data_IF_712580349966
#
_entry.id   IF_712580349966
#
_cell.length_a   1.000
_cell.length_b   1.000
_cell.length_c   1.000
_cell.angle_alpha   90.00
_cell.angle_beta   90.00
_cell.angle_gamma   90.00
#
_symmetry.space_group_name_H-M   'P 1'
#
loop_
_entity.id
_entity.type
_entity.pdbx_description
1 polymer ?
#
# COMPACT_ATOMS: atom_id res chain seq x y z
N UNK A 1 -10.12 -19.03 21.48
CA UNK A 1 -11.45 -18.46 20.43
C UNK A 1 -11.97 -17.37 21.31
N UNK A 2 -12.97 -16.89 19.93
CA UNK A 2 -13.91 -15.74 20.85
C UNK A 2 -14.98 -16.19 21.71
N UNK A 3 -15.50 -17.31 21.69
CA UNK A 3 -16.72 -17.69 22.49
C UNK A 3 -16.06 -17.96 24.19
N UNK A 4 -15.01 -18.18 24.76
CA UNK A 4 -14.55 -17.96 25.98
C UNK A 4 -14.77 -16.34 26.50
N UNK A 5 -14.15 -15.34 25.59
CA UNK A 5 -14.48 -14.17 25.56
C UNK A 5 -15.80 -13.60 25.72
N UNK A 6 -16.57 -13.85 24.98
CA UNK A 6 -18.04 -13.21 25.13
C UNK A 6 -19.03 -14.08 26.51
N UNK A 7 -18.44 -15.19 26.49
CA UNK A 7 -19.58 -15.86 27.38
C UNK A 7 -19.97 -15.46 28.94
N UNK A 8 -18.69 -14.74 29.49
CA UNK A 8 -18.97 -14.01 30.97
C UNK A 8 -19.66 -12.46 30.36
N UNK A 9 -19.82 -12.02 29.18
CA UNK A 9 -20.11 -10.92 28.83
C UNK A 9 -21.60 -10.63 28.06
N UNK A 10 -22.10 -11.94 27.79
CA UNK A 10 -23.35 -12.36 27.81
C UNK A 10 -24.20 -12.24 29.40
N UNK A 11 -23.14 -12.79 30.35
CA UNK A 11 -24.21 -12.75 31.82
C UNK A 11 -24.07 -11.94 32.68
N UNK A 12 -23.88 -10.53 32.04
CA UNK A 12 -23.60 -9.25 32.76
C UNK A 12 -25.08 -8.81 32.92
N UNK A 13 -25.54 -8.16 34.36
CA UNK A 13 -26.93 -7.99 34.57
C UNK A 13 -27.43 -6.41 33.25
N UNK A 14 -26.66 -5.95 33.04
CA UNK A 14 -27.10 -5.05 31.89
C UNK A 14 -27.21 -5.65 30.26
N UNK A 15 -26.82 -6.48 30.04
CA UNK A 15 -26.64 -6.76 28.72
C UNK A 15 -27.73 -8.16 28.46
N UNK A 16 -29.31 -7.54 28.02
CA UNK A 16 -30.19 -8.73 27.81
C UNK A 16 -30.06 -9.21 25.95
N UNK A 17 -29.75 -10.53 26.00
CA UNK A 17 -30.17 -11.28 24.75
C UNK A 17 -31.12 -11.44 24.46
N UNK A 18 -32.19 -11.85 23.28
CA UNK A 18 -33.10 -13.06 22.94
C UNK A 18 -33.16 -13.61 21.82
N UNK A 19 -33.32 -14.67 21.79
CA UNK A 19 -33.17 -15.55 20.83
C UNK A 19 -34.65 -15.84 20.13
N UNK A 20 -34.71 -16.10 19.14
CA UNK A 20 -35.73 -16.76 18.57
C UNK A 20 -37.21 -15.89 18.73
N UNK A 21 -36.74 -14.34 18.66
CA UNK A 21 -37.70 -13.08 18.60
C UNK A 21 -37.53 -12.03 17.43
N UNK A 22 -38.78 -11.92 16.96
CA UNK A 22 -38.99 -11.49 15.92
C UNK A 22 -38.61 -9.77 16.52
N UNK A 23 -37.79 -9.06 16.11
CA UNK A 23 -37.24 -7.40 16.23
C UNK A 23 -38.49 -6.43 16.16
N UNK A 24 -39.29 -7.00 15.04
CA UNK A 24 -40.18 -5.68 14.40
C UNK A 24 -41.42 -5.79 15.29
N UNK A 25 -41.89 -6.89 15.63
CA UNK A 25 -42.82 -7.23 16.90
C UNK A 25 -42.58 -6.81 18.49
N UNK A 26 -41.46 -6.73 18.44
CA UNK A 26 -40.72 -6.69 20.31
C UNK A 26 -40.57 -5.11 19.51
N UNK A 27 -40.53 -4.41 19.17
CA UNK A 27 -40.00 -3.10 18.64
C UNK A 27 -41.66 -2.35 18.98
N UNK A 28 -42.53 -3.16 18.53
CA UNK A 28 -43.97 -2.35 18.19
C UNK A 28 -44.71 -2.19 20.02
N UNK A 29 -44.25 -3.74 20.35
CA UNK A 29 -45.05 -3.86 22.09
C UNK A 29 -44.39 -3.32 22.84
N UNK A 30 -42.81 -3.21 23.15
CA UNK A 30 -42.14 -2.63 23.94
C UNK A 30 -41.25 -0.85 23.98
N UNK A 31 -41.44 -0.21 24.48
CA UNK A 31 -40.64 1.09 24.52
C UNK A 31 -39.21 0.86 24.73
N UNK A 32 -38.90 0.59 23.47
CA UNK A 32 -36.96 0.63 23.08
C UNK A 32 -36.42 1.52 23.36
N UNK A 33 -37.16 2.38 23.96
CA UNK A 33 -36.34 4.18 23.96
C UNK A 33 -35.36 4.15 25.76
N UNK A 34 -36.25 2.98 26.36
CA UNK A 34 -35.76 2.48 27.76
C UNK A 34 -34.22 1.50 27.79
N UNK A 35 -33.48 1.29 25.93
CA UNK A 35 -32.04 0.83 26.13
C UNK A 35 -31.31 2.27 25.40
N UNK A 36 -30.10 2.27 26.40
CA UNK A 36 -29.30 2.90 25.47
C UNK A 36 -28.73 2.68 24.77
N UNK A 37 -29.00 1.45 23.95
CA UNK A 37 -28.47 0.67 22.89
C UNK A 37 -29.17 -0.37 22.33
N UNK A 38 -29.74 -0.97 21.39
CA UNK A 38 -30.21 -1.88 20.51
C UNK A 38 -29.52 -2.59 19.16
N UNK A 39 -29.04 -3.28 19.48
CA UNK A 39 -28.80 -4.23 18.62
C UNK A 39 -29.16 -5.32 17.73
N UNK A 40 -29.56 -5.48 15.97
CA UNK A 40 -30.28 -5.94 15.82
C UNK A 40 -29.27 -6.79 15.00
N UNK A 41 -29.01 -8.23 15.02
CA UNK A 41 -28.52 -9.44 14.55
C UNK A 41 -29.31 -9.94 13.09
N UNK A 42 -30.36 -9.61 12.88
CA UNK A 42 -31.31 -9.90 11.63
C UNK A 42 -30.53 -9.30 9.96
N UNK A 43 -31.48 -9.94 9.12
CA UNK A 43 -31.31 -9.37 7.86
C UNK A 43 -31.68 -7.79 7.50
N UNK A 44 -30.36 -7.41 7.15
CA UNK A 44 -30.19 -5.79 7.26
C UNK A 44 -30.83 -5.16 6.37
N UNK A 45 -31.44 -6.07 5.08
CA UNK A 45 -32.66 -5.47 4.16
C UNK A 45 -33.72 -5.38 4.80
N UNK A 46 -34.37 -6.19 5.53
CA UNK A 46 -35.28 -6.46 6.02
C UNK A 46 -35.51 -4.94 7.55
N UNK A 47 -34.40 -4.50 7.62
CA UNK A 47 -34.13 -3.57 8.62
C UNK A 47 -34.75 -2.22 7.89
N UNK A 48 -34.09 -1.94 6.77
CA UNK A 48 -34.16 -1.02 6.12
C UNK A 48 -35.66 -0.89 5.24
N UNK A 49 -36.02 -1.95 4.87
CA UNK A 49 -37.58 -1.92 4.21
C UNK A 49 -38.68 -1.51 5.41
N UNK A 50 -38.08 -2.18 7.06
CA UNK A 50 -39.19 -1.18 7.63
C UNK A 50 -38.91 0.04 8.09
N UNK A 51 -37.82 0.74 7.88
CA UNK A 51 -37.89 2.08 7.98
C UNK A 51 -38.29 2.69 6.21
N UNK A 52 -38.68 1.80 5.60
CA UNK A 52 -39.34 2.93 4.63
C UNK A 52 -37.93 3.31 3.69
N UNK A 53 -37.15 2.53 3.94
CA UNK A 53 -35.80 3.10 2.69
C UNK A 53 -36.04 1.79 1.39
N UNK A 54 -35.20 2.25 0.51
CA UNK A 54 -34.50 1.37 -0.58
C UNK A 54 -33.98 -0.11 0.06
N UNK A 55 -33.61 -0.69 -0.96
CA UNK A 55 -32.40 -2.01 -0.50
C UNK A 55 -31.73 -1.83 -1.15
N UNK A 56 -30.94 -1.80 -0.14
CA UNK A 56 -28.98 -1.60 -0.29
C UNK A 56 -28.66 -2.19 -1.34
N UNK A 57 -27.73 -1.64 -1.75
CA UNK A 57 -26.48 -2.09 -3.53
C UNK A 57 -25.61 -3.42 -2.29
N UNK A 58 -25.60 -4.45 -2.74
CA UNK A 58 -24.78 -5.39 -2.58
C UNK A 58 -23.21 -4.92 -2.96
N UNK A 59 -22.55 -4.31 -2.24
CA UNK A 59 -20.63 -4.13 -2.35
C UNK A 59 -20.66 -5.15 -2.59
N UNK A 60 -20.21 -5.86 -3.89
CA UNK A 60 -19.20 -6.52 -3.68
C UNK A 60 -17.59 -6.51 -3.94
N UNK A 61 -16.95 -7.17 -2.87
CA UNK A 61 -15.52 -7.01 -3.03
C UNK A 61 -14.76 -7.77 -4.55
N UNK A 62 -14.20 -7.55 -5.33
CA UNK A 62 -13.45 -8.28 -5.93
C UNK A 62 -12.41 -8.31 -5.41
N UNK A 63 -11.80 -9.74 -5.04
CA UNK A 63 -10.34 -9.85 -4.53
C UNK A 63 -9.85 -10.32 -6.19
N UNK A 64 -8.70 -9.44 -6.69
CA UNK A 64 -7.47 -10.43 -7.87
C UNK A 64 -6.83 -10.48 -7.18
N UNK A 65 -5.99 -11.66 -7.43
CA UNK A 65 -4.65 -12.53 -6.80
C UNK A 65 -3.59 -12.07 -8.08
N UNK A 66 -2.95 -11.24 -7.49
CA UNK A 66 -2.09 -11.03 -8.50
C UNK A 66 -0.29 -11.51 -8.12
N UNK A 67 0.10 -12.06 -8.95
CA UNK A 67 1.87 -12.11 -8.47
C UNK A 67 2.69 -10.87 -9.45
N UNK A 68 3.56 -10.43 -8.40
CA UNK A 68 4.20 -9.23 -8.64
C UNK A 68 4.95 -9.35 -10.15
N UNK A 69 4.55 -10.37 -10.73
CA UNK A 69 5.69 -10.63 -12.08
C UNK A 69 4.48 -10.00 -13.03
N UNK A 70 3.40 -10.11 -12.85
CA UNK A 70 2.30 -9.83 -14.35
C UNK A 70 1.14 -8.94 -14.12
N UNK A 71 2.07 -7.56 -13.80
CA UNK A 71 0.81 -6.07 -14.51
C UNK A 71 1.95 -5.44 -15.09
N UNK A 72 1.87 -5.85 -16.32
CA UNK A 72 1.82 -5.19 -17.77
C UNK A 72 1.78 -3.23 -17.20
N UNK A 73 2.15 -2.87 -16.99
CA UNK A 73 2.15 -1.56 -17.52
C UNK A 73 1.79 -0.67 -19.39
N UNK A 74 0.96 -0.30 -19.38
CA UNK A 74 0.45 0.40 -20.49
C UNK A 74 1.79 0.53 -21.46
N UNK A 75 3.05 0.46 -21.20
CA UNK A 75 4.02 0.59 -22.07
C UNK A 75 5.14 -0.41 -21.88
N UNK A 76 4.66 -1.58 -21.51
CA UNK A 76 5.38 -2.81 -21.99
C UNK A 76 6.32 -2.85 -20.54
N UNK A 77 6.61 -2.03 -19.16
CA UNK A 77 7.18 -2.12 -18.19
C UNK A 77 6.41 -2.83 -17.44
N UNK A 78 7.27 -4.24 -16.96
CA UNK A 78 6.47 -4.59 -15.59
C UNK A 78 6.61 -4.42 -14.48
N UNK A 79 6.13 -3.78 -13.48
CA UNK A 79 6.10 -3.09 -12.07
C UNK A 79 6.45 -4.35 -11.30
N UNK A 80 7.81 -4.02 -10.94
CA UNK A 80 8.38 -5.17 -10.04
C UNK A 80 9.68 -5.60 -10.08
N UNK A 81 10.33 -5.40 -12.17
CA UNK A 81 11.70 -5.48 -12.05
C UNK A 81 12.50 -4.55 -11.92
N UNK A 82 13.72 -4.53 -11.64
CA UNK A 82 14.70 -3.67 -11.20
C UNK A 82 14.99 -2.89 -12.45
N UNK A 83 15.44 -3.72 -13.24
CA UNK A 83 15.38 -2.83 -14.71
C UNK A 83 14.35 -1.59 -15.10
N UNK A 84 13.41 -1.91 -14.43
CA UNK A 84 12.07 -0.88 -14.46
C UNK A 84 12.08 0.26 -13.71
N UNK A 85 13.02 0.70 -13.23
CA UNK A 85 13.61 1.89 -11.74
C UNK A 85 14.50 2.82 -12.22
N UNK A 86 14.86 2.13 -13.50
CA UNK A 86 15.68 3.68 -14.65
C UNK A 86 14.71 4.56 -15.73
N UNK A 87 15.12 5.39 -16.05
CA UNK A 87 14.85 5.80 -17.52
C UNK A 87 15.74 5.37 -18.33
N UNK A 88 15.74 5.73 -19.46
CA UNK A 88 16.17 5.19 -20.88
C UNK A 88 16.91 6.20 -21.81
N UNK A 89 17.84 6.66 -21.68
CA UNK A 89 18.57 7.47 -22.93
C UNK A 89 19.69 6.72 -24.11
N UNK A 90 18.84 6.58 -25.18
CA UNK A 90 19.69 5.83 -26.33
C UNK A 90 21.11 6.83 -26.60
N UNK A 91 22.05 6.91 -27.11
CA UNK A 91 23.03 7.83 -27.80
C UNK A 91 23.70 8.05 -26.72
N UNK A 92 23.79 8.33 -25.23
CA UNK A 92 24.08 9.39 -24.52
C UNK A 92 24.39 8.34 -23.02
N UNK A 93 25.55 8.98 -22.75
CA UNK A 93 26.97 8.46 -21.89
C UNK A 93 26.66 9.36 -20.49
N UNK A 94 26.94 9.08 -19.69
CA UNK A 94 27.01 10.07 -18.43
C UNK A 94 28.11 10.17 -17.51
N UNK A 95 29.43 10.77 -17.34
CA UNK A 95 30.71 10.35 -16.25
C UNK A 95 30.90 10.91 -15.15
N UNK A 96 29.93 10.83 -14.54
CA UNK A 96 29.79 10.67 -13.12
C UNK A 96 30.87 10.43 -12.40
N UNK A 97 30.44 10.20 -10.74
CA UNK A 97 31.90 9.65 -10.23
C UNK A 97 31.47 7.97 -10.33
N UNK A 98 32.19 7.27 -10.44
CA UNK A 98 31.94 5.60 -10.92
C UNK A 98 31.82 5.11 -9.52
N UNK A 99 31.06 4.58 -8.77
CA UNK A 99 30.64 3.52 -8.06
C UNK A 99 31.26 2.04 -8.17
N UNK A 100 30.71 1.58 -9.39
CA UNK A 100 31.39 0.13 -9.87
C UNK A 100 31.29 0.19 -11.46
N UNK A 101 32.00 -0.35 -11.88
CA UNK A 101 32.47 -1.38 -13.28
C UNK A 101 32.08 -2.34 -13.35
N UNK A 102 31.29 -3.24 -14.44
CA UNK A 102 31.06 -4.30 -14.70
C UNK A 102 30.69 -4.58 -16.25
N UNK A 103 30.44 -5.98 -16.36
CA UNK A 103 30.19 -6.51 -17.11
C UNK A 103 29.27 -7.27 -17.54
N UNK A 104 28.06 -6.19 -18.39
CA UNK A 104 27.10 -6.82 -18.27
C UNK A 104 26.26 -7.42 -19.44
N UNK A 105 25.44 -8.04 -19.82
CA UNK A 105 24.94 -8.81 -20.73
C UNK A 105 23.95 -7.31 -21.46
N UNK A 106 23.00 -7.03 -21.31
CA UNK A 106 22.34 -5.88 -22.03
C UNK A 106 22.55 -4.73 -21.07
N UNK A 107 21.83 -3.42 -21.77
CA UNK A 107 21.33 -2.24 -20.89
C UNK A 107 20.72 -2.42 -19.54
N UNK A 108 19.23 -3.53 -19.98
CA UNK A 108 18.34 -3.29 -18.54
C UNK A 108 19.67 -4.65 -17.51
N UNK A 109 20.09 -5.46 -17.35
CA UNK A 109 21.01 -6.20 -16.62
C UNK A 109 21.70 -5.03 -16.19
N UNK A 110 23.09 -3.81 -16.68
CA UNK A 110 23.28 -2.70 -16.31
C UNK A 110 22.71 -1.83 -15.57
N UNK A 111 20.96 -1.29 -15.65
CA UNK A 111 19.91 -0.63 -15.45
C UNK A 111 19.95 -1.50 -13.82
N UNK A 112 19.38 -2.60 -13.79
CA UNK A 112 19.19 -3.79 -12.86
C UNK A 112 20.49 -3.57 -11.58
N UNK A 113 21.44 -3.78 -11.48
CA UNK A 113 22.68 -3.61 -11.41
C UNK A 113 22.80 -2.02 -10.77
N UNK A 114 22.66 -1.04 -10.99
CA UNK A 114 22.47 0.49 -10.61
C UNK A 114 21.14 0.51 -9.73
N UNK A 115 20.12 -0.32 -10.09
CA UNK A 115 18.86 -0.47 -9.01
C UNK A 115 19.02 -0.92 -7.66
N UNK A 116 19.87 -2.35 -7.97
CA UNK A 116 20.52 -2.52 -6.85
C UNK A 116 21.40 -1.92 -5.40
N UNK A 117 22.14 -1.42 -6.40
CA UNK A 117 23.34 -0.70 -5.94
C UNK A 117 23.24 0.28 -4.86
N UNK A 118 23.32 0.23 -3.68
CA UNK A 118 22.96 1.68 -2.80
C UNK A 118 23.91 2.54 -3.20
N UNK A 119 23.66 3.89 -3.26
CA UNK A 119 24.34 4.93 -3.73
C UNK A 119 24.24 4.99 -5.54
N UNK A 120 23.82 4.43 -6.33
CA UNK A 120 24.15 4.21 -7.68
C UNK A 120 22.67 5.40 -7.78
N UNK A 121 22.64 6.58 -8.46
CA UNK A 121 21.74 7.20 -8.74
C UNK A 121 21.98 6.92 -10.98
N UNK A 122 22.74 6.74 -11.20
CA UNK A 122 23.22 6.69 -12.61
C UNK A 122 23.96 5.87 -13.52
N UNK A 123 23.39 5.44 -14.62
CA UNK A 123 24.37 4.25 -15.27
C UNK A 123 24.49 4.17 -17.02
N UNK A 124 25.49 3.80 -17.22
CA UNK A 124 26.20 3.98 -18.24
C UNK A 124 25.92 2.78 -19.06
N UNK A 125 25.72 2.33 -20.02
CA UNK A 125 26.69 0.75 -21.09
C UNK A 125 26.55 1.44 -22.22
N UNK A 126 27.34 1.01 -22.40
CA UNK A 126 28.60 1.02 -23.61
C UNK A 126 29.30 -0.02 -24.12
N UNK A 127 29.47 -0.60 -25.74
CA UNK A 127 30.35 -1.17 -25.90
C UNK A 127 29.88 -2.87 -26.18
N UNK A 128 28.25 -2.55 -26.30
CA UNK A 128 27.62 -3.62 -25.91
C UNK A 128 27.72 -4.56 -24.42
N UNK A 129 28.61 -4.15 -23.75
CA UNK A 129 28.69 -4.91 -22.50
C UNK A 129 29.29 -4.01 -21.18
N UNK A 130 29.91 -2.90 -21.59
CA UNK A 130 30.57 -2.32 -20.43
C UNK A 130 29.43 -1.43 -19.63
N UNK A 131 29.52 -1.57 -18.34
CA UNK A 131 28.19 -1.03 -16.94
C UNK A 131 28.96 0.00 -16.23
N UNK A 132 28.63 1.06 -16.43
CA UNK A 132 29.52 2.24 -15.60
C UNK A 132 28.29 2.65 -14.46
N UNK A 133 28.65 2.22 -12.87
CA UNK A 133 27.77 2.79 -11.97
C UNK A 133 28.24 3.54 -11.51
N UNK A 134 27.31 4.56 -11.59
CA UNK A 134 27.95 6.05 -10.40
C UNK A 134 26.77 7.00 -10.14
N UNK A 135 27.50 7.35 -8.58
CA UNK A 135 26.87 7.99 -8.30
C UNK A 135 26.09 9.53 -8.38
N UNK A 136 26.44 10.00 -9.41
CA UNK A 136 26.06 11.61 -9.68
C UNK A 136 26.14 11.49 -11.19
N UNK A 137 25.14 12.24 -11.61
CA UNK A 137 25.09 12.36 -13.26
C UNK A 137 26.67 12.82 -14.20
N UNK A 138 27.75 13.48 -13.60
CA UNK A 138 28.43 14.24 -14.32
C UNK A 138 28.18 14.94 -15.61
N UNK A 139 28.94 15.14 -16.80
CA UNK A 139 28.81 15.28 -18.02
C UNK A 139 28.37 14.36 -18.95
N UNK A 140 27.61 15.19 -19.99
CA UNK A 140 26.53 14.23 -21.12
C UNK A 140 27.97 13.97 -21.85
N UNK A 141 27.94 13.36 -22.10
CA UNK A 141 29.02 12.23 -23.19
C UNK A 141 27.90 11.79 -24.58
N UNK A 142 28.95 11.52 -25.84
CA UNK A 142 28.37 11.15 -26.90
C UNK A 142 28.69 9.66 -26.24
N UNK A 143 27.53 8.53 -26.50
CA UNK A 143 27.51 7.22 -26.53
C UNK A 143 26.89 6.34 -27.27
N UNK A 144 27.55 6.48 -28.86
CA UNK A 144 26.78 6.24 -30.65
C UNK A 144 26.90 4.76 -29.97
N UNK A 145 25.21 4.10 -30.01
CA UNK A 145 24.73 2.62 -29.94
C UNK A 145 24.46 2.47 -28.24
N UNK A 146 24.84 3.00 -28.01
CA UNK A 146 24.68 2.92 -26.09
C UNK A 146 23.77 3.55 -25.28
N UNK A 147 23.11 3.18 -24.41
CA UNK A 147 22.21 3.50 -23.55
C UNK A 147 22.64 4.23 -22.02
N UNK A 148 22.21 4.59 -21.42
CA UNK A 148 22.24 4.99 -20.14
C UNK A 148 21.24 5.56 -19.39
N UNK A 149 21.29 6.28 -18.24
CA UNK A 149 19.63 6.73 -17.56
C UNK A 149 20.14 7.37 -15.85
N UNK A 150 19.02 7.29 -15.60
CA UNK A 150 19.04 7.66 -14.03
C UNK A 150 18.18 6.42 -13.52
N UNK A 151 18.69 6.43 -12.17
CA UNK A 151 17.34 5.72 -11.57
C UNK A 151 16.35 6.23 -11.02
N UNK A 152 14.88 5.88 -11.27
CA UNK A 152 13.45 5.87 -10.96
C UNK A 152 13.56 5.56 -10.12
N UNK A 153 13.89 6.28 -8.49
CA UNK A 153 13.01 5.89 -6.96
C UNK A 153 13.69 6.98 -6.71
N UNK A 154 12.46 7.21 -5.46
CA UNK A 154 12.08 8.18 -4.36
C UNK A 154 13.46 8.47 -3.26
N UNK A 155 14.67 9.39 -3.43
CA UNK A 155 15.86 9.49 -2.65
C UNK A 155 15.34 9.41 -1.78
N UNK A 156 16.09 7.98 -0.93
CA UNK A 156 16.10 7.48 0.04
C UNK A 156 17.18 8.39 0.76
N UNK A 157 16.46 9.67 1.36
CA UNK A 157 17.64 9.89 2.33
C UNK A 157 17.75 9.49 3.68
N UNK A 158 18.64 8.62 3.95
CA UNK A 158 18.87 8.46 5.24
C UNK A 158 18.41 9.13 6.68
N UNK A 159 17.68 8.30 7.23
CA UNK A 159 16.87 9.10 8.02
C UNK A 159 17.69 9.92 8.53
N UNK A 160 18.37 10.96 8.48
CA UNK A 160 18.75 12.46 9.48
C UNK A 160 16.93 12.78 10.20
N UNK A 161 17.29 11.99 11.62
CA UNK A 161 16.88 12.25 13.13
C UNK A 161 16.45 13.40 12.93
N UNK A 162 15.12 14.14 12.19
CA UNK A 162 14.61 15.59 12.99
C UNK A 162 13.83 15.17 13.86
N UNK A 163 14.41 15.68 15.40
CA UNK A 163 13.29 16.05 16.50
C UNK A 163 11.94 17.07 16.02
N UNK A 164 10.74 16.22 16.21
CA UNK A 164 9.44 16.80 15.53
C UNK A 164 9.29 17.47 16.76
N UNK A 165 8.46 18.46 16.76
CA UNK A 165 8.26 19.38 18.58
C UNK A 165 7.13 18.85 18.82
N UNK A 166 6.79 17.96 19.71
CA UNK A 166 6.11 17.76 20.36
C UNK A 166 4.72 18.12 20.50
N UNK A 167 3.41 17.19 19.51
CA UNK A 167 2.38 17.60 20.13
C UNK A 167 1.75 16.61 21.15
N UNK A 168 1.78 17.85 22.04
CA UNK A 168 0.55 17.17 22.90
C UNK A 168 -0.80 16.88 23.19
N UNK A 169 -0.48 15.15 23.01
CA UNK A 169 -2.29 15.10 22.69
C UNK A 169 -2.86 15.12 24.07
N UNK A 170 -3.44 15.30 24.53
CA UNK A 170 -4.38 15.98 25.67
C UNK A 170 -5.13 14.13 25.47
N UNK A 171 -5.06 13.58 26.26
CA UNK A 171 -6.10 12.58 26.28
C UNK A 171 -7.21 12.65 27.74
N UNK A 172 -8.45 12.96 26.85
CA UNK A 172 -9.58 12.90 27.89
C UNK A 172 -10.33 11.74 27.64
N UNK A 173 -9.76 11.56 29.34
CA UNK A 173 -10.48 10.25 29.82
C UNK A 173 -12.15 9.86 29.48
N UNK A 174 -12.65 9.08 29.56
CA UNK A 174 -13.95 8.48 29.91
C UNK A 174 -14.39 8.32 31.15
N UNK A 175 -15.29 9.38 31.65
CA UNK A 175 -15.61 8.79 33.01
C UNK A 175 -16.61 7.50 33.11
N UNK A 176 -15.98 7.05 33.90
CA UNK A 176 -16.36 5.62 34.49
C UNK A 176 -17.85 6.15 35.22
N UNK A 177 -19.01 5.31 34.96
CA UNK A 177 -20.18 5.44 35.95
C UNK A 177 -20.15 3.88 36.23
#
# INVERSE_FOLDING_TARGET
GFTELVRPMLTHRNIRYLLNTDYFTFRKQFDVKRYKKIIYTGPIDQYFADQGMEQLEYRSLTFNIVTEADVDLPDGRHKGHPWARCSVEKDRGFTGHVLQKLRSHDMHACCASCSNLPGCKWWTFANNSDCSLMSSRGDRSLNPGGYSGQRLGKTFQPATTVNQPSATVKHTRCAEY
#
